data_IF_958037609900
#
_entry.id   IF_958037609900
#
_cell.length_a   1.000
_cell.length_b   1.000
_cell.length_c   1.000
_cell.angle_alpha   90.00
_cell.angle_beta   90.00
_cell.angle_gamma   90.00
#
_symmetry.space_group_name_H-M   'P 1'
#
loop_
_entity.id
_entity.type
_entity.pdbx_description
1 polymer ?
#
# COMPACT_ATOMS: atom_id res chain seq x y z
N UNK A 1 -8.54 -14.28 -16.92
CA UNK A 1 -8.34 -14.91 -16.19
C UNK A 1 -8.83 -16.17 -14.87
N UNK A 2 -9.25 -16.57 -14.87
CA UNK A 2 -9.97 -17.05 -13.31
C UNK A 2 -9.34 -16.35 -12.20
N UNK A 3 -9.85 -16.20 -11.39
CA UNK A 3 -9.56 -15.89 -9.92
C UNK A 3 -9.19 -16.87 -8.96
N UNK A 4 -7.84 -16.51 -8.46
CA UNK A 4 -6.88 -17.51 -7.83
C UNK A 4 -7.01 -17.33 -6.08
N UNK A 5 -7.07 -17.73 -5.36
CA UNK A 5 -7.22 -17.89 -4.15
C UNK A 5 -5.66 -17.83 -3.19
N UNK A 6 -4.64 -18.25 -4.37
CA UNK A 6 -3.21 -18.11 -3.77
C UNK A 6 -2.30 -16.78 -3.60
N UNK A 7 -2.93 -16.23 -4.86
CA UNK A 7 -2.58 -14.71 -5.37
C UNK A 7 -2.81 -13.70 -3.99
N UNK A 8 -1.50 -13.09 -4.37
CA UNK A 8 -1.16 -11.92 -3.05
C UNK A 8 -1.59 -10.62 -3.78
N UNK A 9 -2.39 -9.73 -2.68
CA UNK A 9 -2.73 -8.28 -3.17
C UNK A 9 -2.24 -7.65 -1.83
N UNK A 10 -1.32 -6.84 -2.92
CA UNK A 10 -0.25 -5.51 -2.11
C UNK A 10 -0.95 -3.83 -2.51
N UNK A 11 -0.80 -3.45 -1.39
CA UNK A 11 -1.02 -2.26 -1.57
C UNK A 11 -0.42 -0.89 -0.55
N UNK A 12 -0.05 -0.01 -1.15
CA UNK A 12 0.44 1.34 -0.47
C UNK A 12 -0.83 2.50 -0.63
N UNK A 13 -0.55 3.57 0.56
CA UNK A 13 -1.39 4.40 0.48
C UNK A 13 -0.65 5.76 0.88
N UNK A 14 -0.44 7.13 0.27
CA UNK A 14 -0.07 8.03 0.99
C UNK A 14 -1.16 8.75 1.68
N UNK A 15 -0.62 9.29 2.88
CA UNK A 15 -1.88 9.79 3.77
C UNK A 15 -1.36 11.48 4.05
N UNK A 16 -2.32 12.19 4.36
CA UNK A 16 -1.83 13.25 4.92
C UNK A 16 -1.26 13.31 6.74
N UNK A 17 -1.66 12.30 7.57
CA UNK A 17 -0.66 12.13 7.93
C UNK A 17 -0.56 10.92 8.68
N UNK A 18 -0.51 10.45 10.08
CA UNK A 18 -0.75 9.01 10.39
C UNK A 18 -1.88 8.56 11.52
N UNK A 19 -2.69 9.39 12.14
CA UNK A 19 -3.71 9.54 12.69
C UNK A 19 -4.89 9.22 11.93
N UNK A 20 -5.07 8.27 11.67
CA UNK A 20 -6.88 8.16 11.11
C UNK A 20 -7.81 8.58 11.70
N UNK A 21 -7.95 9.02 12.65
CA UNK A 21 -9.07 10.06 13.45
C UNK A 21 -9.11 11.73 13.28
N UNK A 22 -7.60 11.99 12.09
CA UNK A 22 -8.22 13.48 12.01
C UNK A 22 -7.19 13.28 10.51
N UNK A 23 -6.52 12.06 9.62
CA UNK A 23 -5.74 12.29 8.71
C UNK A 23 -6.78 11.67 7.59
N UNK A 24 -6.37 11.89 6.51
CA UNK A 24 -7.39 11.32 5.37
C UNK A 24 -6.18 10.53 4.28
N UNK A 25 -6.68 9.20 3.18
CA UNK A 25 -6.34 9.00 2.10
C UNK A 25 -6.28 10.16 0.80
N UNK A 26 -4.93 10.10 0.54
CA UNK A 26 -4.64 11.27 -0.47
C UNK A 26 -4.41 10.06 -2.03
N UNK A 27 -3.38 9.17 -1.94
CA UNK A 27 -3.59 8.34 -2.85
C UNK A 27 -3.49 6.85 -2.56
N UNK A 28 -3.78 5.77 -3.69
CA UNK A 28 -3.67 4.77 -3.19
C UNK A 28 -3.62 3.92 -4.61
N UNK A 29 -2.64 3.14 -4.50
CA UNK A 29 -1.93 1.80 -5.28
C UNK A 29 -2.50 0.68 -4.94
N UNK A 30 -2.50 -0.34 -5.38
CA UNK A 30 -2.68 -1.72 -5.80
C UNK A 30 -2.08 -3.12 -6.96
N UNK A 31 -1.57 -3.66 -6.13
CA UNK A 31 -0.81 -4.22 -7.11
C UNK A 31 -1.55 -6.52 -6.93
N UNK A 32 -1.37 -7.00 -7.74
CA UNK A 32 -1.98 -8.24 -7.45
C UNK A 32 -0.66 -9.21 -8.45
N UNK A 33 -0.41 -9.82 -7.45
CA UNK A 33 0.98 -11.18 -7.53
C UNK A 33 0.47 -12.38 -7.56
N UNK A 34 1.14 -13.43 -8.45
CA UNK A 34 1.30 -14.53 -7.47
C UNK A 34 1.81 -15.06 -6.51
N UNK A 35 1.99 -15.96 -6.20
CA UNK A 35 2.64 -16.49 -4.57
C UNK A 35 4.26 -16.45 -5.04
N UNK A 36 4.63 -16.83 -6.05
CA UNK A 36 6.00 -16.61 -6.49
C UNK A 36 6.54 -15.05 -6.49
N UNK A 37 5.55 -13.69 -6.53
CA UNK A 37 5.86 -12.47 -6.45
C UNK A 37 5.62 -12.17 -7.91
N UNK A 38 5.61 -13.01 -8.64
CA UNK A 38 5.37 -12.30 -10.44
C UNK A 38 3.94 -11.66 -10.13
N UNK A 39 3.92 -10.75 -10.93
CA UNK A 39 2.97 -9.14 -11.25
C UNK A 39 2.09 -10.19 -12.28
N UNK A 40 0.67 -9.53 -11.87
CA UNK A 40 -0.30 -10.41 -12.60
C UNK A 40 -1.15 -9.19 -13.05
N UNK A 41 -1.89 -8.21 -12.21
CA UNK A 41 -2.21 -7.03 -12.22
C UNK A 41 -1.96 -6.03 -11.71
N UNK A 42 -2.60 -4.59 -12.33
CA UNK A 42 -2.03 -3.71 -11.49
C UNK A 42 -3.19 -2.57 -11.69
N UNK A 43 -3.84 -2.43 -10.43
CA UNK A 43 -4.79 -1.56 -10.63
C UNK A 43 -4.51 0.21 -11.23
N UNK A 44 -5.47 1.02 -11.41
CA UNK A 44 -4.89 2.29 -12.13
C UNK A 44 -4.64 3.22 -10.24
N UNK A 45 -3.50 3.96 -10.73
CA UNK A 45 -3.02 4.79 -9.06
C UNK A 45 -4.39 5.72 -8.94
N UNK A 46 -5.15 5.88 -7.81
CA UNK A 46 -6.29 6.38 -7.71
C UNK A 46 -5.50 7.49 -6.42
N UNK A 47 -6.06 9.00 -6.78
CA UNK A 47 -5.52 10.35 -6.18
C UNK A 47 -7.15 10.88 -5.84
N UNK A 48 -7.02 10.18 -4.15
CA UNK A 48 -8.39 11.01 -3.74
C UNK A 48 -8.71 12.19 -3.22
N UNK A 49 -9.57 12.94 -3.59
CA UNK A 49 -9.95 14.78 -3.48
C UNK A 49 -9.96 14.33 -1.67
N UNK A 50 -9.55 15.54 -1.25
CA UNK A 50 -9.84 15.78 -0.16
C UNK A 50 -9.79 17.38 -0.11
N UNK A 51 -10.60 18.14 0.78
CA UNK A 51 -10.83 19.65 1.04
C UNK A 51 -9.74 20.35 1.51
N UNK A 52 -9.29 21.53 0.79
CA UNK A 52 -8.00 22.35 1.16
C UNK A 52 -7.52 22.24 3.13
N UNK A 53 -8.55 22.23 4.04
CA UNK A 53 -8.33 22.23 5.24
C UNK A 53 -7.47 20.87 5.39
N UNK A 54 -8.25 20.24 5.30
CA UNK A 54 -7.02 18.99 5.28
C UNK A 54 -5.75 19.05 4.61
N UNK A 55 -5.40 19.10 3.68
CA UNK A 55 -4.05 19.45 3.23
C UNK A 55 -3.26 21.02 3.88
N UNK A 56 -4.12 21.77 4.37
CA UNK A 56 -3.34 22.49 5.17
C UNK A 56 -3.01 22.63 6.59
N UNK A 57 -3.96 21.31 7.13
CA UNK A 57 -3.68 21.07 8.31
C UNK A 57 -2.35 19.72 8.57
N UNK A 58 -2.04 19.49 6.98
CA UNK A 58 -0.31 18.41 7.37
C UNK A 58 0.44 18.64 8.04
N UNK A 59 1.37 17.77 8.89
CA UNK A 59 2.69 18.35 9.22
C UNK A 59 3.69 19.13 7.85
N UNK A 60 4.66 19.70 8.92
CA UNK A 60 5.59 20.23 7.89
C UNK A 60 6.37 19.24 6.86
N UNK A 61 6.54 18.41 7.38
CA UNK A 61 7.23 17.27 6.86
C UNK A 61 6.04 16.79 5.62
N UNK A 62 4.49 16.09 6.25
CA UNK A 62 4.15 15.92 4.97
C UNK A 62 3.65 17.01 4.00
N UNK A 63 3.61 18.08 4.17
CA UNK A 63 3.31 19.65 3.17
C UNK A 63 4.45 19.25 2.24
N UNK A 64 5.43 19.11 3.02
CA UNK A 64 6.93 18.82 1.95
C UNK A 64 6.82 17.62 1.05
N UNK A 65 6.75 16.43 1.48
CA UNK A 65 7.11 15.34 0.87
C UNK A 65 6.27 15.50 -0.33
N UNK A 66 4.84 15.68 0.21
CA UNK A 66 3.59 15.69 -1.03
C UNK A 66 3.45 16.58 -2.23
N UNK A 67 4.01 17.64 -1.60
CA UNK A 67 4.26 19.31 -2.17
C UNK A 67 5.42 18.71 -3.74
N UNK A 68 6.34 18.15 -3.02
CA UNK A 68 7.42 17.91 -4.39
C UNK A 68 7.24 16.97 -5.00
N UNK A 69 6.22 15.91 -4.55
CA UNK A 69 5.84 14.84 -5.60
C UNK A 69 4.62 15.43 -6.20
N UNK A 70 3.91 16.23 -6.67
CA UNK A 70 3.10 16.78 -7.00
C UNK A 70 1.73 16.41 -6.56
N UNK A 71 2.02 15.46 -5.48
CA UNK A 71 0.67 14.87 -4.72
C UNK A 71 -0.52 15.75 -4.36
N UNK A 72 -0.08 17.25 -3.59
CA UNK A 72 -1.32 17.66 -3.17
C UNK A 72 -2.20 18.86 -4.31
N UNK A 73 -0.89 18.75 -5.30
CA UNK A 73 -2.05 19.54 -6.36
C UNK A 73 -2.73 18.26 -7.46
N UNK A 74 -2.58 17.32 -7.41
CA UNK A 74 -2.98 16.27 -8.01
C UNK A 74 -4.02 15.89 -6.89
N UNK A 75 -4.30 15.91 -5.73
CA UNK A 75 -5.45 15.78 -4.81
C UNK A 75 -6.86 16.86 -5.09
N UNK A 76 -5.88 18.25 -4.97
CA UNK A 76 -6.39 19.57 -5.38
C UNK A 76 -7.44 19.34 -6.60
N UNK A 77 -6.90 18.45 -7.54
CA UNK A 77 -7.52 18.46 -8.97
C UNK A 77 -8.49 17.37 -9.24
N UNK A 78 -8.43 16.41 -7.90
CA UNK A 78 -8.94 14.81 -8.25
C UNK A 78 -10.90 15.48 -7.68
N UNK A 79 -11.84 14.97 -8.18
CA UNK A 79 -13.16 15.12 -8.28
C UNK A 79 -13.15 13.18 -7.40
N UNK A 80 -12.45 11.97 -7.41
CA UNK A 80 -12.64 10.89 -6.66
C UNK A 80 -12.54 11.42 -5.51
N UNK A 81 -14.28 10.30 -4.98
CA UNK A 81 -13.88 10.38 -3.34
C UNK A 81 -13.28 8.59 -2.81
N UNK A 82 -13.52 8.64 -1.05
CA UNK A 82 -12.56 7.17 -1.10
C UNK A 82 -13.70 6.47 -1.34
N UNK A 83 -14.98 6.77 -1.77
CA UNK A 83 -16.28 5.57 -2.10
C UNK A 83 -16.49 5.20 -2.98
N UNK A 84 -15.91 5.94 -3.87
CA UNK A 84 -15.96 5.73 -5.59
C UNK A 84 -14.16 5.28 -6.08
N UNK A 85 -13.19 5.31 -5.08
CA UNK A 85 -11.70 4.55 -5.45
C UNK A 85 -12.35 2.97 -4.63
N UNK A 86 -12.91 2.96 -3.60
CA UNK A 86 -13.35 1.79 -3.21
C UNK A 86 -13.97 0.95 -4.33
N UNK A 87 -15.05 1.39 -4.72
CA UNK A 87 -16.28 0.68 -5.91
C UNK A 87 -14.81 -0.19 -7.23
N UNK A 88 -14.05 1.08 -7.53
CA UNK A 88 -12.64 0.99 -8.96
C UNK A 88 -12.36 -0.43 -8.25
N UNK A 89 -11.48 -0.26 -6.81
CA UNK A 89 -10.90 -1.28 -6.56
C UNK A 89 -11.47 -2.79 -6.31
N UNK A 90 -12.38 -2.74 -5.83
CA UNK A 90 -12.89 -3.81 -5.77
C UNK A 90 -13.59 -4.73 -7.20
N UNK A 91 -14.35 -3.66 -7.70
CA UNK A 91 -14.21 -3.83 -9.22
C UNK A 91 -12.90 -4.61 -9.37
N UNK A 92 -11.77 -4.25 -9.71
CA UNK A 92 -10.45 -4.47 -10.06
C UNK A 92 -10.30 -5.81 -9.64
N UNK A 93 -10.15 -6.26 -8.44
CA UNK A 93 -10.01 -7.29 -7.42
C UNK A 93 -11.21 -8.79 -7.86
N UNK A 94 -12.25 -8.67 -7.83
CA UNK A 94 -13.43 -9.54 -7.95
C UNK A 94 -12.93 -10.75 -9.47
N UNK A 95 -12.18 -10.06 -10.43
CA UNK A 95 -12.03 -11.33 -11.76
C UNK A 95 -10.61 -11.80 -11.10
N UNK A 96 -9.62 -11.06 -10.02
CA UNK A 96 -8.25 -11.66 -9.73
C UNK A 96 -7.93 -12.51 -8.91
N UNK A 97 -8.46 -12.59 -7.82
CA UNK A 97 -8.35 -12.92 -6.12
C UNK A 97 -9.38 -12.74 -5.26
N UNK A 98 -10.67 -14.31 -5.27
CA UNK A 98 -11.71 -14.25 -4.77
C UNK A 98 -11.41 -13.49 -2.85
N UNK A 99 -13.16 -12.92 -2.93
CA UNK A 99 -12.80 -12.07 -0.98
C UNK A 99 -12.42 -13.10 -0.16
N UNK A 100 -11.97 -12.59 1.40
CA UNK A 100 -11.41 -12.66 2.25
C UNK A 100 -10.39 -14.11 2.01
N UNK A 101 -9.46 -13.70 1.02
CA UNK A 101 -8.43 -14.66 0.76
C UNK A 101 -7.17 -14.54 1.04
N UNK A 102 -6.69 -12.77 0.15
CA UNK A 102 -5.81 -12.37 0.47
C UNK A 102 -4.94 -12.02 1.38
N UNK A 103 -4.25 -12.02 2.21
CA UNK A 103 -3.28 -11.62 3.66
C UNK A 103 -3.42 -10.05 2.77
N UNK A 104 -3.57 -8.46 3.21
CA UNK A 104 -3.25 -7.46 2.96
C UNK A 104 -1.58 -7.39 2.72
N UNK A 105 -1.13 -7.30 1.95
CA UNK A 105 0.29 -7.14 1.36
C UNK A 105 0.90 -5.55 1.59
N UNK A 106 2.37 -5.71 2.14
CA UNK A 106 2.47 -4.21 1.67
C UNK A 106 3.97 -4.14 3.32
N UNK A 107 4.51 -2.58 3.18
CA UNK A 107 5.70 -2.49 4.58
C UNK A 107 4.67 -1.75 5.41
N UNK A 108 4.66 -2.04 6.40
CA UNK A 108 3.86 -1.71 7.71
C UNK A 108 2.12 -1.41 7.38
N UNK A 109 2.21 -2.45 6.44
CA UNK A 109 0.96 -2.19 6.09
C UNK A 109 -0.34 -2.33 6.45
N UNK A 110 -0.03 -2.65 8.68
CA UNK A 110 -0.99 -2.06 9.80
C UNK A 110 -1.43 -0.75 9.63
N UNK A 111 -0.86 0.30 9.61
CA UNK A 111 -0.87 1.39 9.08
C UNK A 111 -2.06 1.42 7.95
N UNK A 112 -1.41 1.14 7.00
CA UNK A 112 -2.68 1.58 5.86
C UNK A 112 -4.00 0.85 6.22
N UNK A 113 -4.36 -0.44 6.98
CA UNK A 113 -5.26 -1.07 7.08
C UNK A 113 -6.31 -0.08 8.08
N UNK A 114 -5.48 0.69 8.91
CA UNK A 114 -6.10 1.45 10.02
C UNK A 114 -7.19 2.43 9.41
N UNK A 115 -6.71 3.18 8.23
CA UNK A 115 -6.99 4.03 7.31
C UNK A 115 -8.28 3.42 6.70
N UNK A 116 -7.91 2.15 6.13
CA UNK A 116 -9.03 1.35 5.48
C UNK A 116 -10.19 1.38 5.97
N UNK A 117 -9.91 0.89 7.24
CA UNK A 117 -11.11 -0.04 8.21
C UNK A 117 -11.73 1.26 8.60
N UNK A 118 -11.58 2.68 8.55
CA UNK A 118 -12.42 3.90 8.81
C UNK A 118 -12.74 4.63 6.96
N UNK A 119 -12.49 4.59 6.17
CA UNK A 119 -12.76 5.07 5.10
C UNK A 119 -13.41 4.39 3.81
N UNK A 120 -12.70 2.60 4.19
CA UNK A 120 -13.07 2.13 2.87
C UNK A 120 -12.92 0.95 3.67
N UNK A 121 -14.42 0.75 4.20
CA UNK A 121 -14.24 -0.85 5.31
C UNK A 121 -14.93 -1.81 4.07
N UNK A 122 -15.57 -1.36 2.90
CA UNK A 122 -15.79 -2.75 2.19
C UNK A 122 -14.52 -3.40 1.30
N UNK A 123 -13.84 -2.21 0.77
CA UNK A 123 -12.62 -3.04 0.81
C UNK A 123 -11.76 -3.67 1.71
N UNK A 124 -11.37 -3.15 2.98
CA UNK A 124 -10.88 -3.88 4.19
C UNK A 124 -11.44 -5.28 4.44
N UNK A 125 -13.11 -5.09 4.36
CA UNK A 125 -13.72 -6.56 4.47
C UNK A 125 -13.64 -7.43 3.25
N UNK A 126 -12.79 -6.86 2.30
CA UNK A 126 -12.48 -7.91 0.95
C UNK A 126 -11.04 -8.79 1.11
N UNK A 127 -10.21 -8.63 2.10
CA UNK A 127 -8.97 -9.08 2.73
C UNK A 127 -9.45 -9.88 3.47
N UNK A 128 -8.36 -10.72 3.85
CA UNK A 128 -8.27 -11.91 4.50
C UNK A 128 -7.71 -10.81 6.06
N UNK A 129 -8.23 -11.71 7.05
CA UNK A 129 -7.64 -10.53 8.37
C UNK A 129 -6.34 -10.63 8.74
N UNK A 130 -5.54 -11.29 8.24
CA UNK A 130 -3.80 -11.14 8.40
C UNK A 130 -3.31 -9.89 7.33
N UNK A 131 -2.44 -9.64 7.65
CA UNK A 131 -1.30 -9.05 7.41
C UNK A 131 0.07 -9.88 7.07
N UNK A 132 0.60 -9.67 5.05
CA UNK A 132 1.96 -9.79 5.21
C UNK A 132 2.56 -8.58 5.53
N UNK A 133 3.03 -8.31 6.31
CA UNK A 133 3.64 -7.05 6.62
C UNK A 133 5.66 -7.35 6.56
N UNK A 134 6.27 -7.08 4.84
CA UNK A 134 7.58 -7.00 4.92
C UNK A 134 8.51 -6.24 5.91
N UNK A 135 7.88 -5.41 6.64
CA UNK A 135 8.52 -4.65 7.57
C UNK A 135 8.90 -5.81 8.58
N UNK A 136 8.12 -6.69 9.33
CA UNK A 136 8.43 -7.79 10.09
C UNK A 136 9.90 -8.62 9.49
N UNK A 137 9.83 -8.75 7.98
CA UNK A 137 11.11 -8.91 7.98
C UNK A 137 12.54 -8.21 7.70
N UNK A 138 12.04 -7.01 8.02
CA UNK A 138 13.30 -5.71 8.16
C UNK A 138 13.52 -5.80 9.26
N UNK A 139 13.36 -5.94 10.62
CA UNK A 139 13.03 -5.73 11.63
C UNK A 139 13.84 -7.05 12.09
N UNK A 140 13.40 -8.15 11.66
CA UNK A 140 13.99 -9.67 11.91
C UNK A 140 15.78 -9.22 11.22
N UNK A 141 15.72 -9.26 10.63
CA UNK A 141 16.67 -8.86 9.57
C UNK A 141 18.05 -7.98 9.77
N UNK A 142 17.53 -6.39 10.09
CA UNK A 142 18.33 -5.86 11.02
C UNK A 142 19.10 -6.29 12.74
N UNK A 143 18.09 -7.32 12.92
CA UNK A 143 18.69 -7.58 14.76
C UNK A 143 19.62 -8.90 14.33
N UNK A 144 19.21 -10.29 13.34
CA UNK A 144 19.81 -11.33 13.43
C UNK A 144 20.86 -11.27 12.34
N UNK A 145 20.68 -10.63 11.13
CA UNK A 145 21.44 -11.02 9.76
C UNK A 145 21.84 -9.29 9.66
N UNK A 146 22.62 -8.24 9.96
CA UNK A 146 22.64 -6.81 9.73
C UNK A 146 23.21 -6.53 8.17
N UNK A 147 23.91 -7.64 8.05
CA UNK A 147 24.25 -7.97 6.36
C UNK A 147 23.55 -7.47 5.25
N UNK A 148 22.61 -8.43 5.61
CA UNK A 148 21.26 -8.32 4.47
C UNK A 148 20.67 -7.48 4.60
N UNK A 149 20.29 -6.63 5.90
CA UNK A 149 19.61 -5.61 6.27
C UNK A 149 19.68 -4.48 5.20
N UNK A 150 21.07 -4.44 5.10
CA UNK A 150 22.29 -3.64 4.37
C UNK A 150 22.15 -3.49 3.02
N UNK A 151 22.04 -4.73 2.65
CA UNK A 151 22.70 -5.06 1.59
C UNK A 151 21.04 -4.66 -0.04
N UNK A 152 19.93 -4.61 0.90
CA UNK A 152 18.92 -3.87 0.00
C UNK A 152 18.73 -2.30 0.36
N UNK A 153 18.58 -1.18 -0.48
CA UNK A 153 18.74 0.04 -0.84
C UNK A 153 17.51 0.16 -1.66
N UNK A 154 16.47 1.47 -0.75
CA UNK A 154 15.64 1.76 -1.80
C UNK A 154 15.69 3.31 -1.99
N UNK A 155 14.71 3.28 -3.21
CA UNK A 155 14.97 4.98 -3.86
C UNK A 155 13.97 5.57 -2.84
N UNK A 156 13.21 5.33 -2.25
CA UNK A 156 11.92 5.82 -1.51
C UNK A 156 11.34 7.33 -1.94
N UNK A 157 11.08 6.72 -2.57
CA UNK A 157 10.46 8.04 -3.79
C UNK A 157 9.19 8.62 -3.07
N UNK A 158 8.52 7.91 -2.19
CA UNK A 158 6.64 8.29 -2.27
C UNK A 158 5.62 8.57 -2.75
N UNK A 159 5.76 7.76 -3.45
CA UNK A 159 4.69 7.94 -4.53
C UNK A 159 4.28 6.37 -4.42
N UNK A 160 2.52 5.89 -3.70
CA UNK A 160 2.36 4.85 -3.46
C UNK A 160 2.74 3.48 -4.65
N UNK A 161 2.61 3.62 -5.74
CA UNK A 161 2.85 2.36 -6.69
C UNK A 161 4.24 2.06 -7.00
N UNK A 162 5.25 3.06 -6.57
CA UNK A 162 6.77 2.31 -6.48
C UNK A 162 6.86 2.02 -5.01
N UNK A 163 6.72 2.36 -4.04
CA UNK A 163 6.50 2.14 -2.75
C UNK A 163 6.10 0.25 -2.91
N UNK A 164 4.73 0.41 -3.51
CA UNK A 164 4.35 -1.12 -3.78
C UNK A 164 5.71 -2.58 -4.43
N UNK A 165 6.11 -1.53 -5.26
CA UNK A 165 7.56 -2.67 -6.45
C UNK A 165 8.79 -2.85 -5.69
N UNK A 166 9.07 -1.90 -4.30
CA UNK A 166 9.74 -2.16 -3.39
C UNK A 166 9.40 -2.88 -2.51
N UNK A 167 8.27 -2.29 -2.06
CA UNK A 167 7.93 -4.18 -0.81
C UNK A 167 7.85 -5.45 -1.71
N UNK A 168 7.50 -5.24 -2.62
CA UNK A 168 7.51 -6.57 -3.57
C UNK A 168 9.54 -7.03 -3.81
N UNK A 169 10.14 -6.67 -4.02
CA UNK A 169 11.20 -6.24 -4.43
C UNK A 169 12.67 -6.59 -3.01
N UNK A 170 11.86 -5.80 -2.16
CA UNK A 170 12.34 -6.32 -0.79
C UNK A 170 12.10 -7.56 -0.36
N UNK A 171 10.92 -7.81 -0.32
CA UNK A 171 10.09 -9.54 -0.20
C UNK A 171 11.21 -10.32 -0.88
N UNK A 172 11.24 -10.54 -2.19
CA UNK A 172 12.03 -11.08 -2.72
C UNK A 172 13.97 -11.37 -2.18
N UNK A 173 14.12 -10.05 -1.74
CA UNK A 173 15.65 -9.59 -1.81
C UNK A 173 15.63 -10.70 -0.02
N UNK A 174 14.36 -10.75 1.10
CA UNK A 174 14.28 -11.71 2.16
C UNK A 174 14.47 -12.96 1.83
N UNK A 175 13.17 -13.03 0.84
CA UNK A 175 13.72 -14.53 0.41
C UNK A 175 14.81 -15.31 -0.08
N UNK A 176 15.16 -14.84 -0.30
CA UNK A 176 16.80 -14.92 -0.73
C UNK A 176 17.91 -15.50 0.17
N UNK A 177 17.96 -14.53 0.59
CA UNK A 177 18.88 -14.05 1.64
C UNK A 177 18.57 -14.07 2.93
N UNK A 178 17.59 -14.45 3.51
CA UNK A 178 17.62 -14.46 5.06
C UNK A 178 16.82 -15.17 5.33
N UNK A 179 15.73 -15.74 4.36
CA UNK A 179 14.71 -17.20 4.66
C UNK A 179 15.48 -18.35 3.86
N UNK A 180 15.16 -19.30 4.99
CA UNK A 180 15.70 -20.74 4.64
C UNK A 180 14.33 -21.30 4.40
N UNK A 181 14.53 -21.64 2.85
CA UNK A 181 13.80 -22.41 2.05
C UNK A 181 14.47 -24.17 1.80
#
# INVERSE_FOLDING_TARGET
MAANDQRLIWLDMEMSGLDPEKERILEIAMVVTEPDLTPVAQAPVLVIHQEDAVLDGMDKWNQSTHGKSGLIDKVKASTLTESAAEDVLLAFLAPLVPAGKSPMCGNTIGQDRRFMVKYMPRLEAYFHYRNLDVSTLKELSLRWKPEVYRSFVKASKHEALADIQESIDELKHYREHFIRL
#
